data_IF_119809576488
#
_entry.id   IF_119809576488
#
_cell.length_a   1.000
_cell.length_b   1.000
_cell.length_c   1.000
_cell.angle_alpha   90.00
_cell.angle_beta   90.00
_cell.angle_gamma   90.00
#
_symmetry.space_group_name_H-M   'P 1'
#
loop_
_entity.id
_entity.type
_entity.pdbx_description
1 polymer ?
#
# COMPACT_ATOMS: atom_id res chain seq x y z
N UNK A 1 6.51 6.22 -10.71
CA UNK A 1 5.73 6.41 -9.05
C UNK A 1 5.94 5.29 -8.31
N UNK A 2 7.36 5.06 -7.32
CA UNK A 2 7.01 3.63 -7.35
C UNK A 2 6.70 3.90 -5.69
N UNK A 3 7.22 2.82 -5.01
CA UNK A 3 6.64 2.25 -3.38
C UNK A 3 7.58 1.71 -2.89
N UNK A 4 7.90 2.92 -1.91
CA UNK A 4 9.29 1.96 -1.16
C UNK A 4 8.31 1.48 -0.13
N UNK A 5 8.87 0.19 0.42
CA UNK A 5 8.38 -0.42 1.38
C UNK A 5 9.09 0.03 2.89
N UNK A 6 8.59 -0.04 4.47
CA UNK A 6 9.36 -0.08 5.33
C UNK A 6 9.40 -1.40 6.19
N UNK A 7 9.53 -1.41 7.20
CA UNK A 7 9.69 -2.43 7.81
C UNK A 7 8.50 -3.03 8.22
N UNK A 8 7.73 -4.49 8.19
CA UNK A 8 6.53 -4.80 8.52
C UNK A 8 6.63 -5.27 9.56
N UNK A 9 5.23 -4.60 10.23
CA UNK A 9 5.03 -4.17 11.57
C UNK A 9 4.65 -5.53 11.80
N UNK A 10 4.40 -6.16 12.88
CA UNK A 10 3.46 -7.40 13.68
C UNK A 10 1.79 -6.60 13.92
N UNK A 11 0.78 -7.40 13.78
CA UNK A 11 -0.70 -6.32 13.90
C UNK A 11 -0.47 -7.64 15.52
N UNK A 12 0.16 -8.34 15.87
CA UNK A 12 -0.05 -8.95 17.65
C UNK A 12 1.13 -8.38 18.37
N UNK A 13 1.62 -9.68 19.48
CA UNK A 13 2.65 -9.70 19.93
C UNK A 13 4.27 -9.59 18.81
N UNK A 14 5.39 -9.11 18.71
CA UNK A 14 6.47 -9.42 18.35
C UNK A 14 7.38 -8.24 17.57
N UNK A 15 8.07 -8.36 16.84
CA UNK A 15 9.35 -7.16 16.43
C UNK A 15 9.15 -6.66 15.07
N UNK A 16 9.27 -5.27 14.96
CA UNK A 16 9.40 -5.55 13.13
C UNK A 16 10.22 -6.11 12.77
N UNK A 17 9.98 -6.57 11.08
CA UNK A 17 10.82 -7.18 10.04
C UNK A 17 11.16 -6.37 9.27
N UNK A 18 12.28 -6.48 8.10
CA UNK A 18 12.53 -6.25 7.14
C UNK A 18 11.47 -7.53 5.89
N UNK A 19 10.93 -6.40 5.34
CA UNK A 19 10.27 -7.56 4.22
C UNK A 19 10.91 -8.32 3.46
N UNK A 20 12.09 -8.20 3.01
CA UNK A 20 13.29 -8.73 2.47
C UNK A 20 12.80 -10.80 3.45
N UNK A 21 13.23 -10.04 4.62
CA UNK A 21 13.39 -11.49 5.44
C UNK A 21 11.46 -12.61 5.22
N UNK A 22 10.48 -12.18 4.18
CA UNK A 22 9.70 -13.27 3.75
C UNK A 22 10.25 -14.16 2.66
N UNK A 23 11.18 -13.42 2.14
CA UNK A 23 11.78 -14.32 1.05
C UNK A 23 12.73 -15.65 1.42
N UNK A 24 12.84 -16.38 -0.24
CA UNK A 24 11.96 -16.87 -0.62
C UNK A 24 10.97 -17.39 0.21
N UNK A 25 9.41 -17.03 -0.08
CA UNK A 25 8.16 -17.42 0.66
C UNK A 25 6.81 -17.03 -0.29
N UNK A 26 5.83 -18.20 -0.17
CA UNK A 26 4.66 -17.49 -0.68
C UNK A 26 3.95 -16.24 0.63
N UNK A 27 3.67 -15.40 0.38
CA UNK A 27 2.68 -14.57 1.74
C UNK A 27 1.33 -13.75 0.91
N UNK A 28 0.56 -14.09 1.52
CA UNK A 28 -0.84 -13.85 1.75
C UNK A 28 -0.92 -11.90 1.05
N UNK A 29 -0.91 -11.37 0.26
CA UNK A 29 -0.91 -9.83 0.44
C UNK A 29 -2.30 -9.07 0.23
N UNK A 30 -2.71 -8.15 1.33
CA UNK A 30 -4.11 -8.29 1.34
C UNK A 30 -4.07 -6.11 1.15
N UNK A 31 -4.90 -5.90 0.31
CA UNK A 31 -4.88 -4.55 -0.26
C UNK A 31 -6.41 -3.93 -0.41
N UNK A 32 -7.00 -3.42 0.82
CA UNK A 32 -8.46 -2.33 0.38
C UNK A 32 -8.24 -1.10 -0.07
N UNK A 33 -7.38 -0.91 -1.18
CA UNK A 33 -6.67 0.65 -1.47
C UNK A 33 -7.32 1.17 -2.98
N UNK A 34 -7.44 2.29 -3.34
CA UNK A 34 -7.75 2.73 -4.74
C UNK A 34 -6.53 2.03 -6.08
N UNK A 35 -5.74 1.43 -5.72
CA UNK A 35 -4.87 0.81 -6.47
C UNK A 35 -3.74 -0.37 -5.87
N UNK A 36 -4.37 -1.58 -5.60
CA UNK A 36 -3.89 -2.74 -4.97
C UNK A 36 -2.61 -2.97 -5.48
N UNK A 37 -2.70 -2.92 -6.50
CA UNK A 37 -1.53 -3.77 -7.87
C UNK A 37 -0.11 -3.14 -7.66
N UNK A 38 -0.25 -2.08 -7.07
CA UNK A 38 0.99 -1.05 -6.59
C UNK A 38 1.61 -2.01 -5.51
N UNK A 39 1.28 -2.12 -4.29
CA UNK A 39 1.69 -2.61 -3.33
C UNK A 39 1.94 -3.88 -4.01
N UNK A 40 1.06 -5.12 -4.54
CA UNK A 40 1.19 -6.30 -4.30
C UNK A 40 3.23 -6.29 -5.61
N UNK A 41 2.97 -5.39 -6.73
CA UNK A 41 4.28 -5.21 -7.29
C UNK A 41 5.41 -4.81 -6.64
N UNK A 42 5.66 -3.86 -5.36
CA UNK A 42 6.57 -3.51 -4.46
C UNK A 42 6.99 -4.31 -3.87
N UNK A 43 6.30 -5.72 -3.11
CA UNK A 43 6.44 -6.74 -2.27
C UNK A 43 6.90 -7.80 -3.24
N UNK A 44 6.51 -7.89 -4.61
CA UNK A 44 7.68 -8.60 -5.63
C UNK A 44 8.86 -8.25 -5.85
N UNK A 45 8.75 -7.01 -5.80
CA UNK A 45 10.15 -6.60 -6.09
C UNK A 45 10.75 -6.14 -5.05
N UNK A 46 10.54 -6.79 -3.53
CA UNK A 46 11.36 -7.44 -2.70
C UNK A 46 11.95 -8.62 -2.84
N UNK A 47 11.27 -9.40 -3.45
CA UNK A 47 11.89 -11.12 -3.75
C UNK A 47 10.68 -12.13 -3.36
N UNK A 48 8.67 -11.69 -2.87
CA UNK A 48 8.13 -11.98 -2.18
C UNK A 48 7.21 -13.00 -3.61
N UNK A 49 7.15 -13.91 -3.36
CA UNK A 49 5.96 -15.09 -4.13
C UNK A 49 4.79 -14.28 -3.58
N UNK A 50 3.84 -13.33 -3.97
CA UNK A 50 3.18 -12.99 -3.68
C UNK A 50 1.41 -13.48 -4.30
N UNK A 51 0.38 -13.57 -3.21
CA UNK A 51 -0.60 -14.10 -3.55
C UNK A 51 -1.64 -13.14 -2.80
N UNK A 52 -2.19 -12.34 -4.40
CA UNK A 52 -3.03 -11.42 -4.10
C UNK A 52 -4.42 -11.41 -3.52
N UNK A 53 -4.80 -10.89 -2.56
CA UNK A 53 -5.75 -10.58 -1.78
C UNK A 53 -6.03 -9.30 -2.13
N UNK A 54 -7.14 -8.54 -3.46
CA UNK A 54 -7.59 -7.39 -3.71
C UNK A 54 -8.92 -7.22 -2.74
N UNK A 55 -9.16 -6.13 -1.92
CA UNK A 55 -10.27 -5.51 -1.13
C UNK A 55 -11.08 -4.58 -1.72
N UNK A 56 -12.19 -3.86 -2.04
CA UNK A 56 -12.69 -2.61 -1.99
C UNK A 56 -12.32 -1.81 -1.72
N UNK A 57 -12.41 -0.50 -1.74
CA UNK A 57 -12.04 0.64 -0.58
C UNK A 57 -12.72 0.83 0.43
N UNK A 58 -11.99 1.14 1.60
CA UNK A 58 -13.23 1.29 2.90
C UNK A 58 -13.44 -0.11 3.14
N UNK A 59 -13.02 -1.61 2.65
CA UNK A 59 -14.07 -2.75 3.07
C UNK A 59 -13.71 -3.30 4.29
N UNK A 60 -14.97 -3.17 5.05
CA UNK A 60 -15.00 -3.88 6.29
C UNK A 60 -14.95 -5.16 6.35
N UNK A 61 -13.35 -5.16 6.34
CA UNK A 61 -13.45 -6.85 6.84
C UNK A 61 -13.99 -7.34 7.82
N UNK A 62 -13.81 -8.82 7.83
CA UNK A 62 -14.45 -10.10 8.53
C UNK A 62 -13.05 -11.29 8.76
N UNK A 63 -13.01 -11.45 10.20
CA UNK A 63 -12.19 -12.03 10.63
C UNK A 63 -12.02 -13.24 9.35
N UNK A 64 -12.79 -14.54 8.81
CA UNK A 64 -12.43 -15.32 8.16
C UNK A 64 -12.50 -15.34 6.94
N UNK A 65 -12.55 -13.87 6.23
CA UNK A 65 -12.17 -13.19 5.44
C UNK A 65 -10.78 -13.18 5.00
N UNK A 66 -9.81 -13.65 6.22
CA UNK A 66 -9.12 -13.66 6.51
C UNK A 66 -7.80 -14.59 6.93
N UNK A 67 -8.80 -15.51 6.51
CA UNK A 67 -8.28 -17.33 6.90
C UNK A 67 -8.16 -18.18 5.35
N UNK A 68 -6.71 -17.69 4.72
CA UNK A 68 -6.78 -18.08 3.39
C UNK A 68 -5.86 -19.64 3.32
N UNK A 69 -5.65 -19.95 2.58
CA UNK A 69 -5.30 -21.44 2.43
C UNK A 69 -4.23 -21.77 1.00
N UNK A 70 -3.37 -22.20 1.09
CA UNK A 70 -2.44 -22.83 2.48
C UNK A 70 -2.64 -21.80 3.46
N UNK A 71 -1.88 -22.25 4.37
CA UNK A 71 -1.42 -20.98 5.76
C UNK A 71 -0.42 -20.44 5.29
N UNK A 72 -0.12 -19.22 5.15
CA UNK A 72 1.23 -18.49 5.08
C UNK A 72 1.40 -16.67 5.52
N UNK A 73 2.51 -16.07 5.98
CA UNK A 73 2.48 -15.22 6.16
C UNK A 73 1.24 -14.09 5.56
N UNK A 74 0.58 -13.20 6.57
CA UNK A 74 -0.24 -11.91 5.84
C UNK A 74 0.29 -11.03 5.60
N UNK A 75 0.62 -10.02 4.73
CA UNK A 75 1.25 -8.82 4.75
C UNK A 75 0.28 -7.56 4.53
N UNK A 76 -0.31 -6.68 4.37
CA UNK A 76 -1.15 -6.35 4.38
C UNK A 76 -0.52 -4.37 4.80
N UNK A 77 -1.32 -3.19 3.47
CA UNK A 77 -1.34 -1.78 3.86
C UNK A 77 -1.45 -1.25 5.39
N UNK A 78 -0.64 -0.44 5.63
CA UNK A 78 -1.26 -0.01 7.16
C UNK A 78 -2.78 0.30 7.36
N UNK A 79 -3.72 1.12 5.77
CA UNK A 79 -4.81 1.39 6.26
C UNK A 79 -5.63 -0.05 6.49
N UNK A 80 -5.04 -1.30 6.17
CA UNK A 80 -5.92 -2.20 6.22
C UNK A 80 -5.66 -2.87 7.76
N UNK A 81 -4.24 -2.79 8.23
CA UNK A 81 -4.11 -3.22 9.32
C UNK A 81 -4.87 -2.61 10.39
N UNK A 82 -4.76 -1.54 10.78
CA UNK A 82 -5.78 -0.35 11.42
C UNK A 82 -7.15 -1.22 11.47
N UNK A 83 -7.92 -1.76 10.39
CA UNK A 83 -9.25 -2.14 10.64
C UNK A 83 -9.16 -4.29 11.15
N UNK A 84 -8.43 -4.35 10.67
CA UNK A 84 -8.10 -5.98 11.25
C UNK A 84 -6.96 -5.96 12.96
N UNK A 85 -6.54 -5.19 12.97
CA UNK A 85 -6.01 -5.79 14.70
C UNK A 85 -6.69 -5.81 15.66
N UNK A 86 -8.02 -5.87 15.50
CA UNK A 86 -9.28 -6.35 16.71
C UNK A 86 -9.24 -7.79 16.48
N UNK A 87 -8.75 -8.50 15.55
CA UNK A 87 -9.19 -9.91 14.72
C UNK A 87 -8.01 -11.29 15.76
N UNK A 88 -7.03 -10.30 16.22
CA UNK A 88 -5.77 -11.62 17.14
C UNK A 88 -4.89 -12.17 15.73
N UNK A 89 -4.87 -11.54 14.87
CA UNK A 89 -4.37 -12.35 13.37
C UNK A 89 -2.40 -12.28 14.03
N UNK A 90 -2.69 -14.12 13.93
CA UNK A 90 -0.57 -13.59 14.95
C UNK A 90 0.28 -13.67 13.81
N UNK A 91 -0.05 -14.31 12.78
CA UNK A 91 1.02 -13.87 11.52
C UNK A 91 0.51 -13.35 10.10
N UNK A 92 0.35 -12.03 10.63
CA UNK A 92 -0.21 -10.85 9.95
C UNK A 92 0.73 -9.59 10.42
N UNK A 93 0.94 -8.86 9.31
CA UNK A 93 1.62 -7.76 9.06
C UNK A 93 1.40 -6.52 8.64
N UNK A 94 1.44 -5.26 8.95
CA UNK A 94 1.25 -4.12 8.53
C UNK A 94 2.43 -3.97 8.12
N UNK A 95 2.43 -3.34 6.24
CA UNK A 95 3.27 -3.09 5.85
C UNK A 95 3.63 -1.64 5.31
N UNK A 96 4.73 -0.78 5.81
CA UNK A 96 4.60 1.04 5.72
C UNK A 96 4.84 0.91 4.03
N UNK A 97 3.80 1.46 3.54
CA UNK A 97 4.14 1.95 1.74
C UNK A 97 4.29 3.18 1.56
N UNK A 98 5.42 3.94 1.36
CA UNK A 98 5.56 5.56 0.74
C UNK A 98 6.00 5.43 -0.32
N UNK A 99 4.63 6.18 -0.98
CA UNK A 99 5.33 6.94 -2.17
C UNK A 99 5.48 7.68 -2.84
N UNK A 100 7.33 7.71 -3.40
CA UNK A 100 8.53 8.28 -4.48
C UNK A 100 7.70 9.17 -5.34
N UNK A 101 7.47 10.54 -5.26
CA UNK A 101 7.46 10.87 -6.73
C UNK A 101 8.37 11.51 -7.22
N UNK A 102 8.51 11.35 -8.45
CA UNK A 102 10.04 11.80 -9.51
C UNK A 102 9.88 13.84 -8.73
N UNK A 103 11.47 13.99 -8.81
CA UNK A 103 11.90 15.19 -8.34
C UNK A 103 10.83 16.40 -9.28
N UNK A 104 10.78 15.91 -10.84
CA UNK A 104 10.15 16.51 -11.90
C UNK A 104 8.29 16.95 -11.63
N UNK A 105 8.20 16.43 -10.91
CA UNK A 105 6.52 15.84 -10.42
C UNK A 105 6.16 17.46 -10.22
N UNK A 106 7.29 17.75 -8.89
CA UNK A 106 6.46 19.19 -8.48
C UNK A 106 6.42 20.17 -9.56
N UNK A 107 7.19 20.26 -10.04
CA UNK A 107 7.56 21.26 -11.30
C UNK A 107 6.67 21.20 -12.27
N UNK A 108 5.85 20.05 -12.54
CA UNK A 108 5.41 19.67 -13.44
C UNK A 108 3.86 19.96 -12.95
N UNK A 109 3.55 19.96 -11.75
CA UNK A 109 2.18 20.60 -10.95
C UNK A 109 2.60 21.91 -11.33
N UNK A 110 3.31 22.27 -10.40
CA UNK A 110 3.35 24.18 -10.46
C UNK A 110 3.23 24.92 -11.87
N UNK A 111 3.74 24.35 -12.77
CA UNK A 111 3.71 24.68 -14.52
C UNK A 111 2.47 24.74 -14.59
N UNK A 112 1.74 23.70 -14.41
CA UNK A 112 0.05 23.31 -14.75
C UNK A 112 -0.84 24.31 -13.98
N UNK A 113 -0.37 24.32 -12.42
CA UNK A 113 -1.25 25.01 -11.54
C UNK A 113 -1.56 26.86 -12.41
N UNK A 114 0.12 27.44 -12.74
CA UNK A 114 0.41 28.74 -13.05
C UNK A 114 -0.19 28.94 -14.36
N UNK A 115 -0.46 27.65 -15.61
CA UNK A 115 -1.30 27.55 -16.85
C UNK A 115 -2.77 28.04 -16.75
N UNK A 116 -3.28 27.10 -15.76
CA UNK A 116 -4.57 26.92 -15.19
C UNK A 116 -5.07 28.42 -15.10
N UNK A 117 -4.27 29.01 -14.07
CA UNK A 117 -4.57 29.99 -13.29
C UNK A 117 -4.68 31.79 -14.49
N UNK A 118 -3.66 31.51 -15.57
CA UNK A 118 -3.67 32.66 -16.98
C UNK A 118 -4.94 32.30 -17.82
N UNK A 119 -5.53 31.11 -17.84
CA UNK A 119 -6.74 30.46 -18.84
C UNK A 119 -7.77 30.69 -18.01
N UNK A 120 -7.91 31.45 -17.02
CA UNK A 120 -8.94 31.63 -16.02
C UNK A 120 -9.05 33.04 -15.77
N UNK A 121 -8.31 34.07 -16.34
CA UNK A 121 -8.44 35.81 -16.17
C UNK A 121 -9.13 35.97 -17.60
N UNK A 122 -9.80 36.31 -17.98
CA UNK A 122 -10.61 37.33 -18.97
C UNK A 122 -9.88 38.22 -19.42
N UNK A 123 -9.37 38.43 -20.50
CA UNK A 123 -8.64 39.70 -21.23
C UNK A 123 -9.95 40.69 -20.52
N UNK A 124 -10.31 41.30 -19.99
CA UNK A 124 -11.00 43.27 -19.80
C UNK A 124 -9.91 43.62 -21.42
N UNK A 125 -10.61 43.62 -22.31
CA UNK A 125 -10.31 44.70 -23.61
C UNK A 125 -10.97 46.08 -23.17
N UNK A 126 -10.11 47.14 -23.16
CA UNK A 126 -10.58 48.49 -23.48
C UNK A 126 -11.42 48.50 -24.54
#
# INVERSE_FOLDING_TARGET
MDLRLGDAQPLGAGEPRPVGLFAPGPVHAIAGIGNPSRFFQALRRAGLEVVEHAFPDHHAYRAPELEFRPPAPRLMTEKDAVKCSGFGLRDAWAVPAIAELPEAFLDAVDDRLRQARRETQPEEKP
#
